data_IF_571252791198
#
_entry.id   IF_571252791198
#
_cell.length_a   1.000
_cell.length_b   1.000
_cell.length_c   1.000
_cell.angle_alpha   90.00
_cell.angle_beta   90.00
_cell.angle_gamma   90.00
#
_symmetry.space_group_name_H-M   'P 1'
#
loop_
_entity.id
_entity.type
_entity.pdbx_description
1 polymer ?
#
# COMPACT_ATOMS: atom_id res chain seq x y z
N UNK A 1 14.91 7.06 -4.03
CA UNK A 1 14.20 5.77 -4.52
C UNK A 1 12.95 6.98 -4.82
N UNK A 2 11.74 7.38 -4.17
CA UNK A 2 10.87 7.48 -4.59
C UNK A 2 10.46 8.90 -5.54
N UNK A 3 11.62 9.66 -5.38
CA UNK A 3 11.71 10.47 -6.11
C UNK A 3 12.35 10.51 -7.66
N UNK A 4 12.65 9.59 -7.49
CA UNK A 4 12.77 8.73 -9.52
C UNK A 4 11.50 8.13 -10.06
N UNK A 5 10.74 7.39 -8.90
CA UNK A 5 9.64 7.04 -10.12
C UNK A 5 8.52 8.51 -10.03
N UNK A 6 8.65 9.41 -9.41
CA UNK A 6 7.46 10.36 -9.76
C UNK A 6 8.25 11.45 -10.83
N UNK A 7 9.33 11.74 -10.95
CA UNK A 7 9.43 12.14 -12.11
C UNK A 7 9.65 11.54 -13.37
N UNK A 8 9.92 10.10 -13.07
CA UNK A 8 9.52 9.13 -14.30
C UNK A 8 7.91 8.74 -14.67
N UNK A 9 7.00 8.94 -13.90
CA UNK A 9 5.57 9.16 -14.10
C UNK A 9 5.07 10.23 -14.38
N UNK A 10 5.79 11.55 -14.40
CA UNK A 10 5.92 12.59 -14.90
C UNK A 10 5.90 12.85 -16.61
N UNK A 11 6.20 11.22 -16.70
CA UNK A 11 6.29 11.62 -18.29
C UNK A 11 5.18 11.70 -19.88
N UNK A 12 5.41 12.64 -20.17
CA UNK A 12 4.70 12.61 -21.13
C UNK A 12 4.10 12.13 -22.33
N UNK A 13 3.42 11.45 -22.61
CA UNK A 13 2.48 10.31 -23.28
C UNK A 13 1.97 11.12 -24.33
N UNK A 14 1.63 10.46 -25.59
CA UNK A 14 0.97 11.06 -26.89
C UNK A 14 -0.25 10.87 -26.38
N UNK A 15 -0.84 11.86 -26.79
CA UNK A 15 -2.55 12.76 -26.80
C UNK A 15 -3.27 11.12 -28.20
N UNK A 16 -4.15 10.81 -27.69
CA UNK A 16 -4.96 10.37 -28.50
C UNK A 16 -6.53 11.00 -28.53
N UNK A 17 -7.25 10.97 -29.29
CA UNK A 17 -8.48 11.37 -29.76
C UNK A 17 -9.71 10.28 -29.76
N UNK A 18 -10.63 10.33 -29.51
CA UNK A 18 -11.36 9.65 -29.44
C UNK A 18 -13.07 9.96 -29.18
N UNK A 19 -13.78 9.01 -29.31
CA UNK A 19 -15.37 9.75 -29.00
C UNK A 19 -16.22 8.69 -27.90
N UNK A 20 -16.58 9.25 -26.82
CA UNK A 20 -17.43 8.78 -25.55
C UNK A 20 -18.48 7.89 -26.02
N UNK A 21 -18.20 6.85 -25.96
CA UNK A 21 -19.50 5.19 -26.27
C UNK A 21 -20.66 5.65 -25.35
N UNK A 22 -20.24 5.30 -24.29
CA UNK A 22 -20.60 5.34 -22.69
C UNK A 22 -19.93 5.72 -21.83
N UNK A 23 -21.19 6.76 -21.22
CA UNK A 23 -20.87 7.57 -19.90
C UNK A 23 -21.96 7.08 -18.59
N UNK A 24 -21.62 7.44 -17.37
CA UNK A 24 -22.38 7.38 -16.36
C UNK A 24 -23.34 6.22 -16.11
N UNK A 25 -22.94 5.03 -16.78
CA UNK A 25 -22.74 3.46 -16.33
C UNK A 25 -21.78 2.89 -14.67
N UNK A 26 -21.04 3.49 -15.00
CA UNK A 26 -19.48 3.90 -14.20
C UNK A 26 -19.15 5.06 -13.40
N UNK A 27 -18.86 4.61 -12.17
CA UNK A 27 -18.18 5.86 -11.42
C UNK A 27 -17.07 6.48 -11.96
N UNK A 28 -16.81 7.54 -12.52
CA UNK A 28 -15.06 8.21 -12.70
C UNK A 28 -14.43 7.39 -14.10
N UNK A 29 -15.64 6.85 -14.77
CA UNK A 29 -15.01 6.16 -16.22
C UNK A 29 -16.30 6.33 -17.02
N UNK A 30 -15.42 6.39 -18.19
CA UNK A 30 -16.32 6.54 -19.46
C UNK A 30 -15.79 5.38 -20.02
N UNK A 31 -16.37 4.61 -21.51
CA UNK A 31 -15.73 4.04 -22.60
C UNK A 31 -15.63 4.85 -23.24
N UNK A 32 -14.43 5.18 -24.37
CA UNK A 32 -13.68 6.10 -25.25
C UNK A 32 -13.28 4.92 -26.68
N UNK A 33 -14.10 5.18 -27.78
CA UNK A 33 -13.63 4.58 -28.73
C UNK A 33 -12.32 5.33 -29.80
N UNK A 34 -11.31 4.85 -29.69
CA UNK A 34 -10.41 5.61 -30.47
C UNK A 34 -10.32 4.47 -31.92
N UNK A 35 -9.73 5.78 -32.87
CA UNK A 35 -9.55 4.97 -33.99
C UNK A 35 -8.45 4.26 -34.29
N UNK A 36 -8.20 3.05 -34.79
CA UNK A 36 -7.00 2.50 -34.97
C UNK A 36 -6.81 1.99 -36.62
N UNK A 37 -6.30 1.89 -37.32
CA UNK A 37 -6.21 0.84 -38.63
C UNK A 37 -5.30 -0.47 -38.65
N UNK A 38 -5.90 -1.93 -38.93
CA UNK A 38 -4.96 -2.47 -39.10
C UNK A 38 -4.68 -2.85 -40.58
N UNK A 39 -3.19 -3.58 -41.25
CA UNK A 39 -2.39 -3.81 -42.18
C UNK A 39 -3.18 -5.17 -42.30
N UNK A 40 -4.02 -5.21 -43.83
CA UNK A 40 -4.03 -6.62 -44.52
C UNK A 40 -2.87 -6.98 -45.58
N UNK A 41 -2.12 -7.96 -44.98
CA UNK A 41 -0.38 -8.20 -46.18
C UNK A 41 -1.36 -9.21 -47.07
N UNK A 42 -2.47 -9.44 -47.41
CA UNK A 42 -3.00 -10.21 -48.47
C UNK A 42 -3.69 -9.30 -49.55
N UNK A 43 -4.52 -8.15 -49.01
CA UNK A 43 -4.81 -6.90 -50.03
C UNK A 43 -4.11 -6.11 -49.66
N UNK A 44 -3.05 -5.56 -49.15
CA UNK A 44 -1.81 -4.74 -49.16
C UNK A 44 -3.02 -3.07 -48.94
N UNK A 45 -3.99 -3.48 -47.89
CA UNK A 45 -4.60 -2.21 -47.88
C UNK A 45 -5.03 -2.03 -46.05
N UNK A 46 -4.73 -1.00 -45.62
CA UNK A 46 -5.53 -0.30 -44.04
C UNK A 46 -6.82 -0.65 -43.80
N UNK A 47 -7.35 -1.27 -43.39
CA UNK A 47 -8.59 -1.64 -42.55
C UNK A 47 -8.78 -0.74 -41.17
N UNK A 48 -9.94 -0.21 -41.17
CA UNK A 48 -10.56 0.72 -40.14
C UNK A 48 -10.72 -0.56 -38.67
N UNK A 49 -10.39 -0.78 -37.76
CA UNK A 49 -10.66 -1.21 -36.45
C UNK A 49 -10.21 -0.18 -35.29
N UNK A 50 -11.87 0.67 -35.27
CA UNK A 50 -11.31 1.25 -33.75
C UNK A 50 -11.68 0.05 -32.60
N UNK A 51 -10.83 0.82 -31.64
CA UNK A 51 -10.64 0.13 -30.36
C UNK A 51 -11.32 1.03 -29.47
N UNK A 52 -12.00 0.32 -27.99
CA UNK A 52 -12.63 0.54 -27.14
C UNK A 52 -11.89 0.86 -26.24
N UNK A 53 -11.70 1.83 -24.98
CA UNK A 53 -10.82 2.05 -24.01
C UNK A 53 -11.58 1.89 -22.74
N UNK A 54 -11.25 2.00 -21.43
CA UNK A 54 -11.87 2.15 -20.17
C UNK A 54 -11.15 3.38 -20.09
N UNK A 55 -11.39 4.51 -19.83
CA UNK A 55 -10.74 6.10 -19.42
C UNK A 55 -11.76 6.39 -17.85
N UNK A 56 -10.44 6.88 -17.43
CA UNK A 56 -10.37 7.65 -16.07
C UNK A 56 -11.42 8.96 -16.28
N UNK A 57 -12.14 9.40 -15.67
CA UNK A 57 -12.87 10.85 -15.68
C UNK A 57 -12.71 11.04 -14.23
N UNK A 58 -11.91 12.01 -13.10
CA UNK A 58 -11.76 12.12 -12.12
C UNK A 58 -13.01 12.67 -11.81
N UNK A 59 -14.04 13.61 -12.12
CA UNK A 59 -15.37 14.39 -12.08
C UNK A 59 -16.42 14.24 -12.76
N UNK A 60 -16.25 12.94 -13.49
CA UNK A 60 -17.91 12.70 -14.03
C UNK A 60 -18.30 13.77 -14.99
N UNK A 61 -17.47 14.56 -15.92
CA UNK A 61 -17.24 15.74 -16.55
C UNK A 61 -18.43 14.98 -18.42
N UNK A 62 -17.75 13.56 -18.54
CA UNK A 62 -18.22 13.11 -19.41
C UNK A 62 -19.45 12.80 -19.97
N UNK A 63 -19.91 13.27 -21.28
CA UNK A 63 -21.12 12.62 -21.65
C UNK A 63 -21.02 11.72 -23.25
N UNK A 64 -22.05 10.55 -23.78
CA UNK A 64 -22.05 9.81 -24.62
C UNK A 64 -21.78 11.08 -25.62
N UNK A 65 -21.07 10.75 -26.93
CA UNK A 65 -20.92 11.77 -28.28
C UNK A 65 -19.93 12.29 -27.86
N UNK A 66 -19.59 12.73 -26.76
CA UNK A 66 -18.55 13.33 -26.47
C UNK A 66 -17.32 13.40 -27.20
N UNK A 67 -16.28 14.15 -28.21
CA UNK A 67 -15.05 14.13 -28.85
C UNK A 67 -14.01 14.76 -27.54
N UNK A 68 -13.17 13.54 -27.28
CA UNK A 68 -12.25 13.78 -26.18
C UNK A 68 -11.08 13.52 -26.72
N UNK A 69 -9.85 14.31 -25.77
CA UNK A 69 -8.63 13.69 -25.83
C UNK A 69 -8.00 13.11 -24.27
N UNK A 70 -7.81 11.82 -24.60
CA UNK A 70 -6.90 10.93 -23.59
C UNK A 70 -5.84 10.79 -23.70
N UNK A 71 -4.56 10.67 -22.84
CA UNK A 71 -3.70 9.81 -22.79
C UNK A 71 -3.72 8.86 -21.92
N UNK A 72 -2.21 7.77 -22.17
CA UNK A 72 -2.04 6.88 -21.35
C UNK A 72 -1.17 6.88 -20.68
N UNK A 73 -0.93 6.18 -19.89
CA UNK A 73 0.26 6.01 -18.63
C UNK A 73 -0.51 6.27 -17.53
N UNK A 74 -1.19 6.83 -17.45
CA UNK A 74 -2.31 6.92 -15.96
C UNK A 74 -3.09 5.78 -15.33
N UNK A 75 -2.64 4.56 -14.67
CA UNK A 75 -2.69 3.19 -14.21
C UNK A 75 -3.88 3.57 -12.78
N UNK A 76 -5.29 3.24 -13.16
CA UNK A 76 -6.30 4.05 -12.65
C UNK A 76 -6.48 2.39 -11.58
N UNK A 77 -7.05 1.51 -12.53
CA UNK A 77 -7.37 0.02 -12.37
C UNK A 77 -6.65 -1.39 -12.97
N UNK A 78 -7.20 -2.05 -13.03
CA UNK A 78 -6.98 -3.60 -14.02
C UNK A 78 -6.60 -3.18 -15.38
N UNK A 79 -7.95 -2.63 -16.14
CA UNK A 79 -8.14 -2.57 -17.08
C UNK A 79 -8.07 -0.63 -17.25
N UNK A 80 -8.14 0.17 -17.06
CA UNK A 80 -7.92 1.50 -16.81
C UNK A 80 -7.05 1.59 -17.06
N UNK A 81 -6.35 2.50 -18.10
CA UNK A 81 -4.72 2.88 -18.43
C UNK A 81 -4.87 4.37 -19.00
N UNK A 82 -5.88 4.85 -19.08
CA UNK A 82 -6.45 6.17 -19.97
C UNK A 82 -6.89 6.93 -19.19
N UNK A 83 -6.51 8.17 -18.85
CA UNK A 83 -7.55 9.05 -18.54
C UNK A 83 -7.83 10.52 -19.34
N UNK A 84 -8.67 11.20 -19.27
CA UNK A 84 -8.86 12.34 -19.82
C UNK A 84 -8.05 13.36 -19.82
N UNK A 85 -7.78 13.81 -20.35
CA UNK A 85 -7.25 15.56 -20.43
C UNK A 85 -7.61 16.60 -20.69
N UNK A 86 -8.85 16.63 -21.68
CA UNK A 86 -9.51 17.66 -22.21
C UNK A 86 -10.77 17.04 -23.23
N UNK A 87 -11.49 18.03 -22.94
CA UNK A 87 -13.17 17.56 -23.77
C UNK A 87 -13.04 18.88 -25.09
N UNK A 88 -12.57 17.94 -26.56
CA UNK A 88 -12.40 18.90 -27.62
C UNK A 88 -13.94 19.25 -28.27
N UNK A 89 -15.47 18.65 -28.02
CA UNK A 89 -16.05 19.08 -28.52
C UNK A 89 -17.47 18.32 -27.66
N UNK A 90 -17.94 19.04 -26.53
CA UNK A 90 -19.06 18.57 -26.35
C UNK A 90 -20.01 18.20 -26.73
N UNK A 91 -20.87 16.93 -26.48
CA UNK A 91 -22.35 16.69 -27.10
C UNK A 91 -23.62 17.16 -25.87
N UNK A 92 -24.72 18.13 -26.87
CA UNK A 92 -25.76 18.39 -25.98
C UNK A 92 -24.96 19.38 -24.74
N UNK A 93 -24.88 19.21 -23.63
CA UNK A 93 -24.88 20.04 -22.75
C UNK A 93 -23.78 20.73 -22.42
N UNK A 94 -23.06 22.08 -22.89
CA UNK A 94 -22.15 22.75 -22.83
C UNK A 94 -20.97 22.14 -21.78
N UNK A 95 -19.42 23.02 -22.39
CA UNK A 95 -18.56 22.86 -21.02
C UNK A 95 -18.75 23.12 -19.60
N UNK A 96 -19.28 24.54 -19.67
CA UNK A 96 -19.45 25.23 -18.89
C UNK A 96 -20.16 24.94 -17.49
N UNK A 97 -21.56 24.04 -17.98
CA UNK A 97 -22.59 23.16 -17.33
C UNK A 97 -21.94 21.87 -16.37
N UNK A 98 -21.13 21.93 -16.46
CA UNK A 98 -19.74 20.56 -16.44
C UNK A 98 -19.28 20.76 -15.41
N UNK A 99 -19.10 19.61 -14.29
CA UNK A 99 -17.60 19.90 -13.72
C UNK A 99 -16.61 19.92 -14.88
N UNK A 100 -15.69 20.55 -13.86
CA UNK A 100 -14.46 21.48 -14.95
C UNK A 100 -13.23 19.97 -14.56
N UNK A 101 -12.78 19.42 -15.87
CA UNK A 101 -11.50 18.29 -16.17
C UNK A 101 -10.06 18.84 -15.06
N UNK A 102 -9.62 18.05 -14.30
CA UNK A 102 -8.79 18.92 -13.52
C UNK A 102 -7.47 18.21 -14.57
N UNK A 103 -6.44 19.80 -14.31
CA UNK A 103 -5.19 20.17 -15.14
C UNK A 103 -4.25 18.85 -14.57
N UNK A 104 -3.53 18.46 -15.65
CA UNK A 104 -2.37 17.18 -15.72
C UNK A 104 -1.82 17.92 -13.92
N UNK A 105 -0.87 18.98 -13.91
CA UNK A 105 -0.39 19.27 -12.70
C UNK A 105 -1.43 19.23 -10.99
N UNK A 106 -2.67 19.46 -11.13
CA UNK A 106 -3.36 19.03 -10.29
C UNK A 106 -4.01 17.81 -10.10
N UNK A 107 -3.93 16.91 -11.06
CA UNK A 107 -3.58 15.29 -11.09
C UNK A 107 -2.68 14.95 -10.33
N UNK A 108 -1.82 15.31 -10.78
CA UNK A 108 -0.09 14.63 -9.72
C UNK A 108 -0.19 15.29 -8.66
N UNK A 109 -0.35 16.65 -7.92
CA UNK A 109 -0.51 17.41 -7.07
C UNK A 109 -1.59 15.78 -5.61
N UNK A 110 -2.32 15.93 -6.55
CA UNK A 110 -3.76 15.01 -5.83
C UNK A 110 -2.99 13.48 -5.40
N UNK A 111 -2.49 13.26 -6.47
CA UNK A 111 -1.47 12.18 -6.43
C UNK A 111 -0.56 11.82 -5.66
N UNK A 112 0.72 13.07 -5.13
CA UNK A 112 1.45 12.80 -4.63
C UNK A 112 1.60 13.57 -3.14
N UNK A 113 0.39 14.27 -3.12
CA UNK A 113 -0.42 14.24 -1.55
C UNK A 113 -1.05 12.71 -0.87
N UNK A 114 -1.75 12.32 -1.75
CA UNK A 114 -2.21 11.13 -1.41
C UNK A 114 -1.05 9.76 -1.15
N UNK A 115 0.20 10.12 -1.32
CA UNK A 115 1.47 9.15 -1.20
C UNK A 115 2.02 9.84 0.01
N UNK A 116 1.99 10.14 -0.02
CA UNK A 116 2.75 11.64 1.12
C UNK A 116 2.18 11.11 1.96
N UNK A 117 0.53 11.27 2.34
CA UNK A 117 -0.36 10.66 3.43
C UNK A 117 -0.51 9.55 3.96
N UNK A 118 0.11 8.53 2.69
CA UNK A 118 0.23 7.26 2.80
C UNK A 118 1.72 6.91 3.43
N UNK A 119 2.48 7.55 3.43
CA UNK A 119 3.87 7.30 3.50
C UNK A 119 4.02 7.65 5.08
N UNK A 120 3.40 9.26 5.42
CA UNK A 120 3.46 9.44 6.84
C UNK A 120 2.38 8.53 7.76
N UNK A 121 1.51 7.93 7.28
CA UNK A 121 0.37 7.22 8.13
C UNK A 121 1.63 5.42 8.46
N UNK A 122 2.11 5.25 7.59
CA UNK A 122 3.02 3.68 7.73
C UNK A 122 4.69 4.22 8.30
N UNK A 123 4.77 5.59 8.53
CA UNK A 123 5.66 6.08 9.33
C UNK A 123 5.50 5.79 10.91
N UNK A 124 4.39 6.28 11.45
CA UNK A 124 3.79 6.33 12.47
C UNK A 124 3.59 4.93 13.01
N UNK A 125 3.04 4.38 12.15
CA UNK A 125 2.58 2.98 12.54
C UNK A 125 3.62 1.59 12.58
N UNK A 126 4.86 2.25 11.66
CA UNK A 126 6.21 1.59 11.95
C UNK A 126 7.31 1.93 13.04
N UNK A 127 7.13 3.04 13.77
CA UNK A 127 7.60 3.91 14.66
C UNK A 127 6.33 3.15 15.69
N UNK A 128 5.57 3.20 16.13
CA UNK A 128 5.09 2.68 17.18
C UNK A 128 5.35 0.74 17.26
N UNK A 129 5.55 0.04 16.05
CA UNK A 129 5.75 -1.39 16.40
C UNK A 129 6.79 -1.13 16.68
N UNK A 130 7.92 -0.34 16.11
CA UNK A 130 9.69 -0.59 16.85
C UNK A 130 9.40 -0.23 18.50
N UNK A 131 8.53 0.83 18.72
CA UNK A 131 8.92 1.43 20.64
C UNK A 131 8.21 -0.07 21.26
N UNK A 132 7.34 -0.90 20.49
CA UNK A 132 6.27 -2.07 21.09
C UNK A 132 7.55 -3.11 21.31
N UNK A 133 8.66 -3.54 20.59
CA UNK A 133 9.17 -4.15 20.42
C UNK A 133 10.83 -4.03 21.31
N UNK A 134 11.04 -3.05 21.00
CA UNK A 134 11.89 -2.42 22.12
C UNK A 134 11.39 -2.36 23.87
N UNK A 135 10.27 -2.08 23.80
CA UNK A 135 9.49 -2.39 25.31
C UNK A 135 9.57 -4.29 25.43
N UNK A 136 9.03 -4.45 24.44
CA UNK A 136 8.77 -6.18 24.55
C UNK A 136 10.00 -6.92 25.09
N UNK A 137 11.31 -6.35 24.03
CA UNK A 137 12.48 -6.93 24.33
C UNK A 137 13.17 -6.88 25.62
N UNK A 138 12.96 -5.14 26.35
CA UNK A 138 13.47 -4.58 27.74
C UNK A 138 12.57 -5.51 28.72
N UNK A 139 11.45 -5.99 28.62
CA UNK A 139 10.73 -6.20 29.57
C UNK A 139 11.25 -8.20 28.91
N UNK A 140 11.36 -8.74 28.54
CA UNK A 140 11.68 -10.09 27.96
C UNK A 140 13.48 -10.06 28.90
N UNK A 141 14.13 -8.69 28.90
CA UNK A 141 15.95 -8.71 29.54
C UNK A 141 15.53 -8.66 30.83
N UNK A 142 14.55 -7.80 31.20
CA UNK A 142 13.97 -8.24 32.46
C UNK A 142 13.36 -9.49 33.41
N UNK A 143 13.06 -10.06 33.03
CA UNK A 143 12.57 -10.83 33.04
C UNK A 143 13.17 -11.97 33.31
N UNK A 144 14.05 -12.39 32.15
CA UNK A 144 15.43 -13.07 32.05
C UNK A 144 15.98 -13.11 33.50
N UNK A 145 16.53 -12.05 33.87
CA UNK A 145 17.19 -11.52 35.03
C UNK A 145 16.68 -11.48 36.24
N UNK A 146 15.42 -11.67 36.22
CA UNK A 146 14.54 -12.44 37.30
C UNK A 146 14.53 -13.30 37.48
N UNK A 147 14.28 -14.23 36.38
CA UNK A 147 14.03 -15.98 36.90
C UNK A 147 15.44 -16.40 36.87
N UNK A 148 17.06 -15.98 36.43
CA UNK A 148 18.40 -15.44 37.29
C UNK A 148 18.25 -15.81 38.62
N UNK A 149 18.00 -15.06 39.07
CA UNK A 149 18.11 -14.47 40.46
C UNK A 149 17.36 -15.45 41.21
N UNK A 150 15.99 -15.77 40.58
CA UNK A 150 15.22 -16.42 41.68
C UNK A 150 15.93 -17.97 41.66
N UNK A 151 16.39 -18.78 40.40
CA UNK A 151 16.94 -19.88 39.93
C UNK A 151 18.42 -19.69 41.12
N UNK A 152 18.94 -18.57 40.89
CA UNK A 152 20.27 -19.01 42.18
C UNK A 152 19.99 -18.82 43.49
N UNK A 153 18.60 -18.29 44.09
CA UNK A 153 18.05 -18.26 45.52
C UNK A 153 17.81 -19.68 45.69
N UNK A 154 16.92 -20.55 44.70
CA UNK A 154 16.49 -21.60 44.86
C UNK A 154 17.44 -22.39 45.18
N UNK A 155 18.79 -22.51 44.16
CA UNK A 155 20.14 -23.43 44.26
C UNK A 155 20.20 -23.38 45.73
N UNK A 156 20.91 -22.08 46.23
CA UNK A 156 21.40 -21.59 47.33
C UNK A 156 19.80 -21.97 48.47
N UNK A 157 19.09 -22.22 48.62
CA UNK A 157 18.00 -22.67 49.65
C UNK A 157 17.78 -24.40 49.42
N UNK A 158 17.97 -24.72 48.38
CA UNK A 158 18.66 -26.47 48.05
C UNK A 158 19.69 -27.12 48.69
N UNK A 159 20.94 -25.94 48.48
CA UNK A 159 22.13 -26.31 49.17
C UNK A 159 22.35 -26.29 50.33
N UNK A 160 21.05 -24.81 51.45
CA UNK A 160 21.19 -24.89 52.60
C UNK A 160 20.39 -25.50 53.15
N UNK A 161 19.17 -26.62 52.63
CA UNK A 161 18.67 -27.53 52.95
C UNK A 161 19.37 -28.72 52.93
N UNK A 162 20.54 -28.91 51.94
CA UNK A 162 21.10 -30.25 52.14
C UNK A 162 22.19 -30.42 53.01
N UNK A 163 22.96 -29.14 53.59
CA UNK A 163 23.50 -28.85 54.66
C UNK A 163 23.07 -29.22 55.91
N UNK A 164 21.53 -29.01 55.96
CA UNK A 164 20.89 -28.99 56.84
C UNK A 164 20.38 -30.92 57.14
N UNK A 165 20.38 -31.14 56.42
CA UNK A 165 19.54 -32.85 56.39
C UNK A 165 20.93 -33.42 56.79
N UNK A 166 22.35 -32.70 56.28
CA UNK A 166 23.41 -33.82 56.40
C UNK A 166 24.11 -33.59 58.03
N UNK A 167 23.82 -32.52 58.38
CA UNK A 167 24.06 -31.85 60.21
C UNK A 167 23.02 -32.48 61.17
N UNK A 168 21.88 -32.94 60.73
CA UNK A 168 21.01 -33.84 61.33
C UNK A 168 20.96 -35.26 61.64
N UNK A 169 21.62 -35.59 60.32
CA UNK A 169 22.19 -36.62 60.12
C UNK A 169 22.93 -37.15 60.68
N UNK A 170 24.58 -36.34 60.62
CA UNK A 170 25.41 -36.72 61.87
C UNK A 170 25.21 -36.40 63.12
N UNK A 171 23.98 -35.68 63.76
CA UNK A 171 23.86 -35.59 64.92
C UNK A 171 22.74 -36.56 65.55
N UNK A 172 21.89 -37.01 64.79
CA UNK A 172 21.35 -38.78 64.91
C UNK A 172 22.90 -39.64 65.17
N UNK A 173 23.45 -40.00 64.39
CA UNK A 173 24.89 -40.88 64.12
C UNK A 173 25.28 -40.90 65.21
N UNK A 174 25.73 -39.79 65.87
CA UNK A 174 26.26 -39.12 67.06
C UNK A 174 25.68 -39.56 68.10
N UNK A 175 24.35 -39.35 68.53
CA UNK A 175 23.28 -39.60 69.39
C UNK A 175 23.18 -41.44 69.66
N UNK A 176 23.18 -42.38 68.46
CA UNK A 176 23.48 -42.95 68.41
C UNK A 176 24.64 -43.84 68.97
N UNK A 177 25.82 -43.41 68.54
CA UNK A 177 26.97 -43.92 69.46
C UNK A 177 27.30 -43.63 71.01
N UNK A 178 25.93 -42.71 71.34
CA UNK A 178 26.01 -42.42 73.18
C UNK A 178 25.25 -43.57 74.15
N UNK A 179 24.64 -43.94 72.80
CA UNK A 179 23.32 -45.11 73.82
C UNK A 179 24.22 -46.48 73.75
N UNK A 180 25.23 -46.79 73.28
CA UNK A 180 26.31 -47.57 73.66
C UNK A 180 27.62 -48.03 74.61
#
# INVERSE_FOLDING_TARGET
MATHMVAAAKKTFHEVTGVVVKSGLMQKTATVRVGNKEWNPTVQKYFKKPINHLVHDPNDSLRAGDVVAISPGWRTSRHKRFIVDRIISPAGIPIEERPPVPTKEERWAEALAKRAAKDERRAVVKEARSAQEMEEASSRREARKIAKRLAKKAVAEQDDAVRQAEELMRAEEAAAQKQS
#
